data_IF_454072712029
#
_entry.id   IF_454072712029
#
_cell.length_a   1.000
_cell.length_b   1.000
_cell.length_c   1.000
_cell.angle_alpha   90.00
_cell.angle_beta   90.00
_cell.angle_gamma   90.00
#
_symmetry.space_group_name_H-M   'P 1'
#
loop_
_entity.id
_entity.type
_entity.pdbx_description
1 polymer ?
#
# COMPACT_ATOMS: atom_id res chain seq x y z
N UNK A 1 -25.20 -3.02 4.53
CA UNK A 1 -23.71 -3.38 3.62
C UNK A 1 -22.63 -2.16 4.22
N UNK A 2 -21.47 -2.84 4.70
CA UNK A 2 -20.20 -2.30 5.20
C UNK A 2 -19.69 -3.43 5.83
N UNK A 3 -18.47 -3.87 5.08
CA UNK A 3 -17.32 -4.98 5.66
C UNK A 3 -16.16 -4.86 5.09
N UNK A 4 -16.16 -3.76 4.62
CA UNK A 4 -14.71 -3.25 3.88
C UNK A 4 -14.08 -2.22 4.19
N UNK A 5 -14.21 -1.45 4.83
CA UNK A 5 -13.30 -0.70 5.11
C UNK A 5 -12.44 -0.83 6.33
N UNK A 6 -12.54 -2.56 6.89
CA UNK A 6 -11.35 -3.13 8.11
C UNK A 6 -10.36 -3.64 7.09
N UNK A 7 -10.37 -3.95 5.55
CA UNK A 7 -9.81 -4.31 4.38
C UNK A 7 -8.38 -3.66 4.47
N UNK A 8 -8.79 -2.45 3.94
CA UNK A 8 -7.55 -1.11 3.44
C UNK A 8 -6.53 -0.76 4.71
N UNK A 9 -5.30 -0.62 4.33
CA UNK A 9 -4.50 -0.36 4.79
C UNK A 9 -3.73 1.51 4.22
N UNK A 10 -3.58 1.99 5.26
CA UNK A 10 -3.21 3.45 4.83
C UNK A 10 -1.60 3.50 4.14
N UNK A 11 -1.19 3.99 3.77
CA UNK A 11 0.07 4.43 3.14
C UNK A 11 1.11 4.18 4.17
N UNK A 12 0.75 5.03 5.39
CA UNK A 12 1.42 5.14 6.46
C UNK A 12 1.96 3.53 7.17
N UNK A 13 0.89 3.05 7.44
CA UNK A 13 0.76 1.34 8.17
C UNK A 13 1.25 0.29 6.70
N UNK A 14 0.90 0.52 5.71
CA UNK A 14 1.66 -0.30 4.96
C UNK A 14 3.55 0.02 4.69
N UNK A 15 3.66 1.08 4.41
CA UNK A 15 5.80 1.22 4.81
C UNK A 15 5.89 0.59 6.28
N UNK A 16 5.33 0.95 7.28
CA UNK A 16 5.33 0.42 8.53
C UNK A 16 5.90 -1.21 8.34
N UNK A 17 4.86 -1.91 7.96
CA UNK A 17 4.22 -3.12 7.95
C UNK A 17 5.53 -3.74 6.57
N UNK A 18 5.59 -3.08 5.81
CA UNK A 18 6.71 -3.74 5.12
C UNK A 18 8.15 -3.46 5.43
N UNK A 19 8.56 -2.64 6.37
CA UNK A 19 9.48 -1.79 6.47
C UNK A 19 10.28 -1.00 5.73
N UNK A 20 9.21 -0.28 4.54
CA UNK A 20 9.79 0.09 3.49
C UNK A 20 9.91 1.80 3.79
N UNK A 21 10.85 2.70 3.26
CA UNK A 21 10.42 4.18 3.06
C UNK A 21 8.76 4.83 2.21
N UNK A 22 8.13 5.42 3.13
CA UNK A 22 7.04 5.97 1.62
C UNK A 22 7.27 6.16 0.24
N UNK A 23 8.40 6.63 0.22
CA UNK A 23 9.07 6.92 -1.17
C UNK A 23 9.15 5.61 -1.93
N UNK A 24 9.69 4.17 -1.78
CA UNK A 24 10.14 3.30 -1.86
C UNK A 24 8.76 2.82 -2.01
N UNK A 25 7.83 2.64 -1.15
CA UNK A 25 6.67 2.33 -1.32
C UNK A 25 5.64 3.23 -2.84
N UNK A 26 5.69 4.06 -2.66
CA UNK A 26 5.35 5.12 -3.44
C UNK A 26 5.60 4.52 -5.31
N UNK A 27 6.95 4.29 -4.97
CA UNK A 27 7.18 3.80 -6.05
C UNK A 27 7.17 2.11 -6.48
N UNK A 28 7.06 1.31 -5.95
CA UNK A 28 6.33 0.17 -6.25
C UNK A 28 5.03 -0.26 -6.16
N UNK A 29 4.18 1.06 -5.64
CA UNK A 29 3.27 0.84 -6.14
C UNK A 29 2.81 1.23 -8.03
N UNK A 30 3.55 2.60 -7.84
CA UNK A 30 3.72 3.23 -9.08
C UNK A 30 3.55 2.41 -10.30
N UNK A 31 4.88 1.69 -9.92
CA UNK A 31 5.27 0.60 -11.25
C UNK A 31 4.37 -0.63 -11.68
N UNK A 32 3.77 -1.09 -10.16
CA UNK A 32 2.83 -2.46 -10.05
C UNK A 32 1.52 -1.95 -10.30
N UNK A 33 1.25 -0.36 -10.49
CA UNK A 33 -0.41 -0.43 -10.02
C UNK A 33 -1.06 -0.63 -9.64
N UNK A 34 -0.46 -1.19 -8.17
CA UNK A 34 -0.78 -1.54 -7.04
C UNK A 34 -0.89 -0.30 -5.92
N UNK A 35 -2.21 -0.28 -5.13
CA UNK A 35 -2.95 0.50 -4.34
C UNK A 35 -3.90 1.57 -4.52
N UNK A 36 -4.73 1.82 -3.98
CA UNK A 36 -6.23 2.28 -4.74
C UNK A 36 -5.98 3.91 -3.83
N UNK A 37 -6.59 5.72 -4.98
CA UNK A 37 -6.50 6.65 -3.84
C UNK A 37 -7.66 6.38 -3.69
N UNK A 38 -7.84 7.06 -2.53
CA UNK A 38 -9.33 7.43 -1.77
C UNK A 38 -9.33 8.07 -1.35
N UNK A 39 -10.27 9.17 -1.00
CA UNK A 39 -10.62 10.59 -0.29
C UNK A 39 -10.97 10.38 1.42
N UNK A 40 -10.09 10.37 2.42
CA UNK A 40 -10.43 10.86 3.54
C UNK A 40 -10.68 11.86 3.81
N UNK A 41 -11.18 12.22 5.19
CA UNK A 41 -11.81 13.53 5.87
C UNK A 41 -10.70 14.73 5.43
N UNK A 42 -9.35 14.06 5.42
CA UNK A 42 -7.99 14.76 5.38
C UNK A 42 -7.30 14.96 4.36
N UNK A 43 -7.95 14.53 2.57
CA UNK A 43 -7.60 14.49 1.39
C UNK A 43 -7.22 13.20 0.67
N UNK A 44 -6.66 13.11 -0.20
CA UNK A 44 -6.60 12.19 -1.04
C UNK A 44 -5.04 11.33 -0.46
N UNK A 45 -5.64 10.13 0.31
CA UNK A 45 -3.86 9.20 0.27
C UNK A 45 -4.59 7.72 -0.35
N UNK A 46 -3.51 7.08 -0.50
CA UNK A 46 -3.30 5.72 -1.03
C UNK A 46 -3.12 4.83 -0.14
N UNK A 47 -4.36 3.61 -0.27
CA UNK A 47 -5.08 2.65 1.08
C UNK A 47 -4.48 1.48 -0.36
N UNK A 48 -3.99 0.23 0.64
CA UNK A 48 -3.83 -0.60 -0.34
C UNK A 48 -4.74 -1.84 0.68
N UNK A 49 -5.31 -3.01 0.16
CA UNK A 49 -5.07 -4.21 0.63
C UNK A 49 -4.65 -4.97 0.60
N UNK A 50 -4.66 -5.83 2.02
CA UNK A 50 -4.21 -7.24 2.29
C UNK A 50 -3.14 -7.76 0.91
N UNK A 51 -4.14 -8.29 0.19
CA UNK A 51 -3.61 -8.86 -1.16
C UNK A 51 -2.47 -8.24 -1.96
N UNK A 52 -2.70 -7.19 -2.04
CA UNK A 52 -1.67 -5.90 -2.74
C UNK A 52 -0.82 -5.45 -1.83
N UNK A 53 -1.10 -5.32 -0.69
CA UNK A 53 0.53 -5.81 0.06
C UNK A 53 0.89 -6.64 0.43
N UNK A 54 0.63 -7.99 0.03
CA UNK A 54 1.54 -9.19 -0.44
C UNK A 54 2.13 -9.18 -1.28
N UNK A 55 1.60 -8.81 -2.10
CA UNK A 55 2.20 -8.29 -3.66
C UNK A 55 3.39 -7.58 -3.70
N UNK A 56 3.54 -6.41 -3.03
CA UNK A 56 4.43 -5.42 -2.39
C UNK A 56 5.42 -5.62 -1.65
N UNK A 57 5.27 -6.84 -0.72
CA UNK A 57 6.19 -7.39 -0.09
C UNK A 57 7.29 -8.40 -0.80
N UNK A 58 6.60 -9.26 -1.79
CA UNK A 58 7.25 -9.98 -2.94
C UNK A 58 7.42 -9.16 -3.64
N UNK A 59 7.60 -8.06 -4.30
CA UNK A 59 8.07 -7.02 -5.19
C UNK A 59 9.41 -6.56 -4.64
N UNK A 60 9.20 -6.03 -3.39
CA UNK A 60 10.36 -5.69 -2.61
C UNK A 60 11.65 -6.30 -2.22
N UNK A 61 11.09 -7.77 -1.71
CA UNK A 61 11.85 -8.73 -1.38
C UNK A 61 12.75 -8.99 -3.36
N UNK A 62 11.92 -9.11 -4.29
CA UNK A 62 12.70 -9.50 -5.63
C UNK A 62 13.78 -8.34 -6.15
N UNK A 63 13.86 -7.17 -5.69
CA UNK A 63 14.07 -6.20 -5.64
C UNK A 63 15.49 -6.28 -5.01
N UNK A 64 15.69 -6.77 -4.27
CA UNK A 64 17.28 -6.31 -2.67
C UNK A 64 18.28 -7.97 -3.69
N UNK A 65 17.84 -7.97 -5.18
CA UNK A 65 18.73 -8.92 -5.52
C UNK A 65 19.96 -8.61 -6.86
#
# INVERSE_FOLDING_TARGET
MNRNIQERVDEHRAAVLLGLPKAELRRYSRVSGLGHLENDDRGQQVVFTYEELRLLCLLAAQSSK
#
